data_IF_874490198168
#
_entry.id   IF_874490198168
#
_cell.length_a   1.000
_cell.length_b   1.000
_cell.length_c   1.000
_cell.angle_alpha   90.00
_cell.angle_beta   90.00
_cell.angle_gamma   90.00
#
_symmetry.space_group_name_H-M   'P 1'
#
loop_
_entity.id
_entity.type
_entity.pdbx_description
1 polymer ?
#
# COMPACT_ATOMS: atom_id res chain seq x y z
N UNK A 1 -16.44 15.03 -7.18
CA UNK A 1 -16.31 16.13 -8.18
C UNK A 1 -16.03 17.39 -8.01
N UNK A 2 -14.86 18.07 -8.53
CA UNK A 2 -14.03 19.47 -8.67
C UNK A 2 -14.99 20.48 -9.03
N UNK A 3 -15.75 20.93 -7.87
CA UNK A 3 -16.26 22.69 -8.60
C UNK A 3 -15.18 23.78 -8.01
N UNK A 4 -15.36 25.09 -8.62
CA UNK A 4 -14.39 25.79 -8.35
C UNK A 4 -14.88 26.41 -7.41
N UNK A 5 -14.63 26.82 -6.41
CA UNK A 5 -14.66 27.31 -4.89
C UNK A 5 -15.26 29.09 -5.24
N UNK A 6 -16.20 29.12 -4.97
CA UNK A 6 -17.15 29.98 -5.45
C UNK A 6 -17.60 31.33 -4.27
N UNK A 7 -17.87 32.76 -4.36
CA UNK A 7 -18.63 33.22 -3.03
C UNK A 7 -19.46 32.46 -2.11
N UNK A 8 -20.02 31.70 -2.64
CA UNK A 8 -21.70 30.94 -2.36
C UNK A 8 -21.17 29.98 -1.78
N UNK A 9 -20.09 29.14 -1.65
CA UNK A 9 -19.13 27.95 -0.95
C UNK A 9 -18.14 28.85 -0.17
N UNK A 10 -17.44 30.23 -0.20
CA UNK A 10 -16.94 30.14 0.24
C UNK A 10 -16.97 30.38 2.54
N UNK A 11 -18.22 30.31 2.52
CA UNK A 11 -17.95 30.54 3.75
C UNK A 11 -18.52 29.38 4.12
N UNK A 12 -19.11 28.23 3.78
CA UNK A 12 -18.59 26.87 4.21
C UNK A 12 -18.05 26.13 4.61
N UNK A 13 -16.56 26.28 4.26
CA UNK A 13 -15.38 25.72 4.15
C UNK A 13 -14.74 26.53 5.61
N UNK A 14 -15.16 27.36 6.02
CA UNK A 14 -14.32 28.04 6.99
C UNK A 14 -14.22 27.43 8.80
N UNK A 15 -15.42 26.54 9.01
CA UNK A 15 -15.22 25.58 10.18
C UNK A 15 -14.90 24.38 9.68
N UNK A 16 -14.42 24.07 8.79
CA UNK A 16 -13.67 23.03 8.19
C UNK A 16 -12.26 23.47 8.27
N UNK A 17 -12.08 24.46 7.83
CA UNK A 17 -10.22 25.21 8.36
C UNK A 17 -10.10 25.42 9.76
N UNK A 18 -11.27 26.01 10.63
CA UNK A 18 -10.95 25.71 11.56
C UNK A 18 -10.79 24.99 12.83
N UNK A 19 -11.14 23.62 12.14
CA UNK A 19 -11.15 21.98 12.84
C UNK A 19 -10.04 22.11 13.40
N UNK A 20 -9.24 21.59 14.61
CA UNK A 20 -8.32 21.09 15.15
C UNK A 20 -7.94 20.28 14.45
N UNK A 21 -8.10 19.35 13.89
CA UNK A 21 -7.61 18.15 13.55
C UNK A 21 -7.41 18.47 12.13
N UNK A 22 -8.20 19.64 11.78
CA UNK A 22 -7.35 19.88 9.64
C UNK A 22 -6.24 20.70 10.22
N UNK A 23 -6.41 22.07 11.15
CA UNK A 23 -5.49 22.98 11.79
C UNK A 23 -4.05 22.63 12.09
N UNK A 24 -3.90 21.36 12.59
CA UNK A 24 -2.88 20.81 13.07
C UNK A 24 -2.07 20.75 12.05
N UNK A 25 -2.18 19.84 10.87
CA UNK A 25 -1.86 19.64 9.54
C UNK A 25 -1.73 20.48 8.37
N UNK A 26 -1.74 21.96 8.80
CA UNK A 26 -1.23 23.08 8.22
C UNK A 26 -1.05 24.06 8.31
N UNK A 27 -0.13 24.99 7.51
CA UNK A 27 0.42 25.86 7.88
C UNK A 27 0.29 27.58 8.97
N UNK A 28 -1.31 27.57 8.58
CA UNK A 28 -2.40 28.42 9.56
C UNK A 28 -2.53 27.84 10.75
N UNK A 29 -1.81 28.18 11.54
CA UNK A 29 -2.28 27.45 13.14
C UNK A 29 -3.30 28.34 13.83
N UNK A 30 -3.34 29.41 13.59
CA UNK A 30 -4.14 30.32 14.15
C UNK A 30 -5.67 30.47 14.49
N UNK A 31 -6.87 30.34 14.80
CA UNK A 31 -8.13 30.30 14.60
C UNK A 31 -8.74 31.15 13.40
N UNK A 32 -9.01 31.24 11.94
CA UNK A 32 -9.19 32.32 11.15
C UNK A 32 -10.47 33.02 11.32
N UNK A 33 -10.48 34.41 11.39
CA UNK A 33 -11.75 35.13 11.97
C UNK A 33 -12.39 34.88 10.34
N UNK A 34 -13.61 35.64 10.35
CA UNK A 34 -14.67 35.16 8.97
C UNK A 34 -13.90 36.11 8.44
N UNK A 35 -13.92 37.46 8.88
CA UNK A 35 -13.31 38.90 7.75
C UNK A 35 -11.53 38.34 7.45
N UNK A 36 -10.98 37.62 7.85
CA UNK A 36 -9.83 37.44 6.92
C UNK A 36 -9.90 36.11 6.64
N UNK A 37 -10.63 34.98 6.70
CA UNK A 37 -11.22 34.24 5.45
C UNK A 37 -11.80 34.77 4.29
N UNK A 38 -12.75 35.70 4.69
CA UNK A 38 -13.54 36.63 3.57
C UNK A 38 -12.31 37.50 2.35
N UNK A 39 -11.51 38.15 3.15
CA UNK A 39 -10.47 38.72 2.58
C UNK A 39 -9.34 37.38 1.92
N UNK A 40 -8.64 36.98 2.54
CA UNK A 40 -8.33 35.37 1.69
C UNK A 40 -8.98 35.46 1.02
N UNK A 41 -10.25 34.93 0.66
CA UNK A 41 -10.27 34.21 -0.44
C UNK A 41 -10.63 35.23 -2.08
N UNK A 42 -10.77 36.61 -1.40
CA UNK A 42 -10.49 37.50 -2.60
C UNK A 42 -9.15 37.56 -2.91
N UNK A 43 -8.24 38.01 -2.49
CA UNK A 43 -6.62 37.93 -2.86
C UNK A 43 -6.66 36.42 -3.45
N UNK A 44 -7.51 34.97 -3.13
CA UNK A 44 -6.71 34.04 -3.88
C UNK A 44 -7.70 34.30 -5.50
N UNK A 45 -9.08 34.77 -5.75
CA UNK A 45 -9.35 34.92 -6.62
C UNK A 45 -9.38 35.95 -7.52
N UNK A 46 -7.96 36.92 -7.39
CA UNK A 46 -7.32 37.43 -8.08
C UNK A 46 -5.95 37.33 -8.51
N UNK A 47 -5.78 36.17 -8.00
CA UNK A 47 -4.27 35.47 -8.14
C UNK A 47 -4.38 34.95 -9.13
N UNK A 48 -3.90 34.44 -10.13
CA UNK A 48 -3.94 33.58 -11.61
C UNK A 48 -3.14 32.13 -11.14
N UNK A 49 -2.34 32.38 -10.22
CA UNK A 49 -1.26 31.19 -9.89
C UNK A 49 -2.21 30.60 -8.77
N UNK A 50 -3.20 30.42 -9.17
CA UNK A 50 -3.90 29.64 -7.49
C UNK A 50 -5.67 29.58 -7.54
N UNK A 51 -5.93 28.63 -7.50
CA UNK A 51 -6.96 27.60 -8.01
C UNK A 51 -7.27 26.68 -6.61
N UNK A 52 -8.83 27.29 -6.26
CA UNK A 52 -9.48 26.33 -4.77
C UNK A 52 -10.84 26.05 -5.54
N UNK A 53 -11.03 24.59 -5.33
CA UNK A 53 -12.22 23.95 -5.50
C UNK A 53 -12.72 23.04 -4.81
N UNK A 54 -14.27 23.17 -4.43
CA UNK A 54 -14.85 22.19 -3.30
C UNK A 54 -14.94 20.69 -4.42
N UNK A 55 -14.79 19.72 -2.98
CA UNK A 55 -14.88 18.20 -3.74
C UNK A 55 -16.31 17.78 -3.31
N UNK A 56 -17.03 17.09 -3.90
CA UNK A 56 -18.09 16.63 -3.77
C UNK A 56 -17.82 15.09 -3.63
N UNK A 57 -18.42 14.39 -2.73
CA UNK A 57 -18.51 12.71 -2.76
C UNK A 57 -19.89 12.41 -3.63
N UNK A 58 -19.93 10.99 -3.64
CA UNK A 58 -20.85 10.26 -4.76
C UNK A 58 -22.69 10.79 -4.55
N UNK A 59 -22.47 11.27 -3.17
CA UNK A 59 -23.70 11.97 -2.70
C UNK A 59 -24.39 13.07 -3.33
N UNK A 60 -23.28 13.61 -3.59
CA UNK A 60 -23.35 15.14 -4.15
C UNK A 60 -22.99 15.89 -2.84
N UNK A 61 -22.35 15.40 -1.62
CA UNK A 61 -22.78 16.36 -0.62
C UNK A 61 -21.26 17.03 -0.54
N UNK A 62 -20.80 18.09 -0.13
CA UNK A 62 -19.13 18.73 0.33
C UNK A 62 -18.74 18.31 1.01
N UNK A 63 -17.25 17.65 0.56
CA UNK A 63 -16.50 16.44 1.32
C UNK A 63 -14.87 16.52 1.91
N UNK A 64 -14.71 18.19 1.09
CA UNK A 64 -13.38 18.49 1.32
C UNK A 64 -12.96 19.43 0.22
N UNK A 65 -11.98 20.21 0.32
CA UNK A 65 -11.07 21.42 -0.72
C UNK A 65 -9.54 20.66 -1.13
N UNK A 66 -9.43 21.15 -2.62
CA UNK A 66 -8.44 20.62 -3.40
C UNK A 66 -8.25 22.07 -3.55
N UNK A 67 -6.70 22.22 -3.68
CA UNK A 67 -5.83 23.31 -3.97
C UNK A 67 -5.04 23.62 -5.01
N UNK A 68 -4.31 24.02 -5.73
CA UNK A 68 -3.40 24.62 -6.65
C UNK A 68 -2.73 25.61 -6.27
N UNK A 69 -1.51 25.89 -6.06
CA UNK A 69 -0.64 26.96 -5.90
C UNK A 69 0.86 27.12 -6.44
N UNK A 70 1.12 27.92 -6.96
CA UNK A 70 2.49 28.33 -7.27
C UNK A 70 2.08 28.16 -9.04
N UNK A 71 1.08 28.12 -9.54
CA UNK A 71 0.97 27.23 -10.93
C UNK A 71 1.81 28.26 -11.83
N UNK A 72 2.65 27.59 -12.42
CA UNK A 72 3.60 28.13 -13.69
C UNK A 72 2.95 27.88 -14.85
N UNK A 73 3.01 29.29 -15.69
CA UNK A 73 2.74 29.31 -16.98
C UNK A 73 2.92 28.16 -18.07
N UNK A 74 2.23 28.34 -18.84
CA UNK A 74 2.47 27.10 -20.45
C UNK A 74 2.56 25.56 -19.71
N UNK A 75 2.07 25.23 -18.87
CA UNK A 75 1.93 23.90 -18.90
C UNK A 75 3.18 23.44 -17.76
N UNK A 76 3.42 24.39 -17.19
CA UNK A 76 4.96 24.08 -16.22
C UNK A 76 4.16 23.46 -14.94
N UNK A 77 4.86 23.26 -13.92
CA UNK A 77 4.49 22.90 -11.96
C UNK A 77 3.50 23.65 -11.38
N UNK A 78 3.08 22.63 -10.62
CA UNK A 78 2.86 23.34 -9.51
C UNK A 78 2.29 22.94 -8.39
N UNK A 79 2.30 23.23 -7.31
CA UNK A 79 2.13 22.76 -5.55
C UNK A 79 0.44 22.16 -5.58
N UNK A 80 0.28 21.07 -4.81
CA UNK A 80 -1.00 21.48 -4.24
C UNK A 80 -1.44 20.58 -3.08
N UNK A 81 -2.36 20.67 -2.59
CA UNK A 81 -3.42 20.24 -1.38
C UNK A 81 -4.74 19.94 -0.85
N UNK A 82 -5.32 19.44 -0.08
CA UNK A 82 -6.16 19.18 -0.02
C UNK A 82 -6.48 19.12 1.95
N UNK A 83 -7.81 19.06 2.01
CA UNK A 83 -8.43 18.59 3.66
C UNK A 83 -9.83 18.06 2.85
N UNK A 84 -9.88 16.90 4.30
CA UNK A 84 -11.81 16.79 3.69
C UNK A 84 -12.22 17.25 5.20
N UNK A 85 -13.49 17.55 4.79
CA UNK A 85 -14.11 18.04 5.88
C UNK A 85 -14.24 17.00 6.84
N UNK A 86 -14.32 17.66 8.51
CA UNK A 86 -14.09 16.91 9.70
C UNK A 86 -14.69 15.32 10.12
N UNK A 87 -16.24 15.06 9.23
CA UNK A 87 -16.96 14.46 9.37
C UNK A 87 -17.15 13.65 8.13
N UNK A 88 -16.00 13.68 7.04
CA UNK A 88 -16.62 12.90 5.77
C UNK A 88 -16.11 11.75 6.01
N UNK A 89 -16.49 10.87 5.25
CA UNK A 89 -16.54 9.37 5.55
C UNK A 89 -14.77 8.71 4.88
N UNK A 90 -14.97 7.83 5.40
CA UNK A 90 -13.41 7.20 4.68
C UNK A 90 -13.37 7.01 3.40
N UNK A 91 -11.66 7.31 3.00
CA UNK A 91 -11.65 6.90 1.25
C UNK A 91 -11.52 8.26 0.89
N UNK A 92 -12.54 9.23 1.43
CA UNK A 92 -12.41 10.28 0.81
C UNK A 92 -11.09 11.18 0.08
N UNK A 93 -9.56 11.04 1.08
CA UNK A 93 -8.53 11.12 0.51
C UNK A 93 -8.23 11.16 -0.65
N UNK A 94 -8.70 9.88 -0.86
CA UNK A 94 -8.18 9.03 -2.57
C UNK A 94 -9.35 9.60 -3.70
N UNK A 95 -10.23 9.52 -3.39
CA UNK A 95 -11.32 10.63 -4.29
C UNK A 95 -10.91 11.78 -4.47
N UNK A 96 -10.84 12.38 -3.41
CA UNK A 96 -9.86 13.90 -3.80
C UNK A 96 -8.35 13.98 -4.67
N UNK A 97 -8.00 13.27 -4.36
CA UNK A 97 -6.81 13.00 -4.80
C UNK A 97 -6.93 12.47 -6.17
N UNK A 98 -7.57 11.55 -6.32
CA UNK A 98 -7.60 10.92 -8.29
C UNK A 98 -8.07 12.63 -8.62
N UNK A 99 -8.99 12.86 -8.51
CA UNK A 99 -9.70 14.09 -9.19
C UNK A 99 -8.92 15.36 -9.17
N UNK A 100 -7.73 15.29 -8.25
CA UNK A 100 -7.44 16.52 -8.36
C UNK A 100 -6.11 15.76 -9.10
N UNK A 101 -5.62 14.95 -9.16
CA UNK A 101 -4.81 14.71 -10.25
C UNK A 101 -5.28 14.94 -11.71
N UNK A 102 -6.77 13.85 -12.18
CA UNK A 102 -6.79 14.33 -12.93
C UNK A 102 -7.49 15.61 -13.41
N UNK A 103 -7.79 16.56 -12.55
CA UNK A 103 -7.63 17.85 -13.50
C UNK A 103 -6.64 18.40 -13.35
N UNK A 104 -5.33 18.18 -12.83
CA UNK A 104 -4.42 18.97 -12.66
C UNK A 104 -3.47 18.46 -13.98
N UNK A 105 -3.47 17.30 -14.73
CA UNK A 105 -2.94 16.92 -16.13
C UNK A 105 -3.54 16.83 -16.91
N UNK A 106 -5.18 16.79 -16.68
CA UNK A 106 -5.62 16.68 -17.92
C UNK A 106 -6.60 18.39 -18.46
N UNK A 107 -6.92 18.91 -17.07
CA UNK A 107 -7.35 20.10 -17.60
C UNK A 107 -6.48 21.52 -17.50
N UNK A 108 -6.03 21.34 -16.35
CA UNK A 108 -4.58 22.59 -16.08
C UNK A 108 -3.10 22.32 -16.93
N UNK A 109 -3.39 21.18 -18.00
CA UNK A 109 -2.12 20.60 -18.41
C UNK A 109 -1.18 20.60 -18.08
N UNK A 110 -0.71 20.67 -16.60
CA UNK A 110 0.66 20.94 -16.06
C UNK A 110 1.41 19.51 -16.58
N UNK A 111 2.72 19.74 -16.60
CA UNK A 111 3.74 18.95 -16.69
C UNK A 111 4.24 18.09 -15.34
N UNK A 112 3.90 18.56 -14.61
CA UNK A 112 4.82 18.17 -13.04
C UNK A 112 3.31 18.71 -11.99
N UNK A 113 3.50 18.16 -10.97
CA UNK A 113 2.52 18.03 -9.91
C UNK A 113 3.28 17.80 -8.60
N UNK A 114 3.71 18.79 -7.66
CA UNK A 114 4.06 18.42 -6.51
C UNK A 114 3.51 19.23 -5.01
N UNK A 115 4.17 18.14 -4.23
CA UNK A 115 3.13 18.08 -2.77
C UNK A 115 4.64 18.26 -2.01
N UNK A 116 3.92 18.95 -0.85
CA UNK A 116 4.61 18.84 0.73
C UNK A 116 3.73 18.19 1.95
N UNK A 117 4.49 17.44 2.43
CA UNK A 117 3.75 17.07 3.72
C UNK A 117 4.64 16.94 4.95
N UNK A 118 3.78 17.09 5.93
CA UNK A 118 4.63 17.31 7.49
C UNK A 118 5.26 16.02 7.76
N UNK A 119 6.34 15.39 7.94
CA UNK A 119 6.87 14.07 7.86
C UNK A 119 6.08 13.26 9.08
N UNK A 120 5.21 14.09 10.24
CA UNK A 120 4.41 13.47 11.27
C UNK A 120 2.99 12.74 10.36
N UNK A 121 2.34 13.65 9.29
CA UNK A 121 1.32 13.09 8.59
C UNK A 121 1.65 11.24 7.71
N UNK A 122 1.87 10.52 8.32
CA UNK A 122 2.63 9.65 7.44
C UNK A 122 1.25 8.90 6.60
N UNK A 123 0.40 8.91 7.18
CA UNK A 123 -1.21 8.36 6.12
C UNK A 123 -1.05 9.52 4.93
N UNK A 124 -1.06 10.81 4.88
CA UNK A 124 -1.10 11.55 3.80
C UNK A 124 0.27 10.79 3.11
N UNK A 125 1.44 11.19 4.07
CA UNK A 125 2.64 10.59 2.91
C UNK A 125 2.20 9.30 1.94
N UNK A 126 1.58 8.08 2.44
CA UNK A 126 1.55 6.86 2.25
C UNK A 126 0.01 6.83 1.09
N UNK A 127 -0.65 7.57 1.14
CA UNK A 127 -1.78 7.82 0.08
C UNK A 127 -1.04 8.55 -0.89
N UNK A 128 -0.35 9.71 -0.87
CA UNK A 128 0.64 10.59 -1.72
C UNK A 128 1.50 9.47 -3.07
N UNK A 129 2.15 8.48 -2.15
CA UNK A 129 2.77 7.16 -2.60
C UNK A 129 1.49 6.06 -3.69
N UNK A 130 0.52 5.80 -2.74
CA UNK A 130 -0.11 5.06 -3.59
C UNK A 130 -0.91 5.47 -4.53
N UNK A 131 -0.79 7.32 -4.77
CA UNK A 131 -1.33 7.85 -5.88
C UNK A 131 -0.21 8.06 -6.96
N UNK A 132 1.01 7.62 -7.09
CA UNK A 132 1.80 7.49 -7.93
C UNK A 132 2.92 8.30 -7.21
N UNK A 133 2.90 9.55 -6.45
CA UNK A 133 4.03 10.79 -5.96
C UNK A 133 5.07 9.66 -5.85
N UNK A 134 6.09 10.30 -6.50
CA UNK A 134 7.73 9.74 -5.90
C UNK A 134 8.04 10.97 -4.87
N UNK A 135 8.70 10.33 -3.78
CA UNK A 135 9.37 11.15 -2.47
C UNK A 135 11.18 11.62 -3.42
N UNK A 136 11.03 12.62 -3.47
CA UNK A 136 12.28 13.54 -4.02
C UNK A 136 12.73 14.13 -3.58
N UNK A 137 12.42 14.49 -2.11
CA UNK A 137 13.22 15.09 -1.10
C UNK A 137 12.91 15.78 0.38
N UNK A 138 13.75 16.07 1.15
CA UNK A 138 12.91 16.77 2.27
C UNK A 138 13.55 17.76 3.21
N UNK A 139 12.82 18.43 3.56
CA UNK A 139 13.28 19.72 4.15
C UNK A 139 13.18 19.83 5.49
N UNK A 140 14.57 19.61 6.16
CA UNK A 140 14.88 19.23 7.64
C UNK A 140 14.45 20.17 8.46
N UNK A 141 13.76 19.67 9.54
CA UNK A 141 12.95 20.61 10.38
C UNK A 141 12.97 22.28 10.58
N UNK A 142 11.90 22.05 9.19
CA UNK A 142 11.48 23.11 7.69
C UNK A 142 10.09 23.67 8.88
N UNK A 143 9.52 23.34 9.91
CA UNK A 143 8.30 23.55 9.85
C UNK A 143 8.24 23.56 11.59
N UNK A 144 7.94 24.59 12.32
CA UNK A 144 7.35 24.43 13.75
C UNK A 144 6.33 24.23 14.06
N UNK A 145 6.29 23.20 14.57
CA UNK A 145 4.19 22.67 14.42
C UNK A 145 3.91 23.14 16.31
N UNK A 146 4.76 23.90 16.75
CA UNK A 146 4.40 24.42 18.06
C UNK A 146 5.22 24.01 19.28
N UNK A 147 5.65 23.02 18.82
CA UNK A 147 6.51 22.16 20.34
C UNK A 147 7.89 21.97 19.63
N UNK A 148 7.81 21.16 18.52
CA UNK A 148 9.32 21.40 17.78
C UNK A 148 9.31 21.52 16.59
N UNK A 149 10.72 22.09 15.72
CA UNK A 149 10.68 21.50 14.54
C UNK A 149 10.29 20.01 13.63
N UNK A 150 9.76 20.20 12.66
CA UNK A 150 9.64 18.53 11.95
C UNK A 150 9.81 19.44 10.46
N UNK A 151 9.99 17.91 9.99
CA UNK A 151 10.93 17.93 8.21
C UNK A 151 9.45 17.49 7.59
N UNK A 152 9.91 18.41 6.42
CA UNK A 152 8.44 18.19 5.26
C UNK A 152 9.12 17.13 4.36
N UNK A 153 8.13 16.45 3.73
CA UNK A 153 8.50 15.45 2.96
C UNK A 153 8.30 16.24 1.81
N UNK A 154 8.93 16.22 0.21
CA UNK A 154 8.53 16.24 -0.76
C UNK A 154 8.19 15.65 -1.52
N UNK A 155 7.14 15.64 -2.35
CA UNK A 155 6.59 14.61 -3.72
C UNK A 155 6.81 15.25 -4.72
N UNK A 156 6.81 14.83 -6.04
CA UNK A 156 6.40 14.60 -7.40
C UNK A 156 5.50 13.57 -7.91
N UNK A 157 4.95 13.97 -8.98
CA UNK A 157 4.43 13.26 -10.42
C UNK A 157 4.36 13.57 -11.53
N UNK A 158 4.72 12.90 -12.35
CA UNK A 158 4.85 13.75 -13.99
C UNK A 158 3.50 13.11 -14.69
N UNK A 159 3.45 14.02 -15.60
CA UNK A 159 1.87 14.10 -16.36
C UNK A 159 2.39 12.48 -16.98
N UNK A 160 3.44 12.28 -17.56
CA UNK A 160 4.12 10.90 -18.06
C UNK A 160 3.36 9.23 -17.82
N UNK A 161 3.55 10.00 -16.30
CA UNK A 161 3.34 8.83 -15.18
C UNK A 161 1.66 8.20 -15.03
N UNK A 162 0.99 9.77 -14.97
CA UNK A 162 -0.50 9.87 -14.25
C UNK A 162 -1.43 8.44 -15.35
N UNK A 163 -1.21 8.60 -16.41
CA UNK A 163 -2.00 7.21 -17.40
C UNK A 163 -2.02 5.92 -16.92
N UNK A 164 -1.01 5.45 -16.25
CA UNK A 164 -1.04 3.94 -15.56
C UNK A 164 -1.53 4.03 -14.69
N UNK A 165 -1.12 5.04 -13.26
CA UNK A 165 -1.89 5.54 -11.91
C UNK A 165 -3.48 5.85 -11.87
N UNK A 166 -3.94 6.56 -12.92
CA UNK A 166 -5.17 6.77 -13.26
C UNK A 166 -5.82 5.68 -13.69
N UNK A 167 -5.66 4.59 -14.07
CA UNK A 167 -6.46 3.50 -14.31
C UNK A 167 -6.65 2.41 -13.11
N UNK A 168 -5.19 2.33 -12.42
CA UNK A 168 -5.21 1.64 -11.28
C UNK A 168 -5.95 2.60 -9.96
N UNK A 169 -6.31 3.34 -10.03
CA UNK A 169 -6.95 4.65 -8.79
C UNK A 169 -7.92 4.31 -9.25
N UNK A 170 -8.66 4.32 -10.23
CA UNK A 170 -10.16 4.25 -10.87
C UNK A 170 -10.70 2.90 -10.40
N UNK A 171 -9.59 1.96 -10.77
CA UNK A 171 -10.36 0.38 -9.96
C UNK A 171 -10.08 -0.01 -8.94
N UNK A 172 -9.52 0.75 -8.02
CA UNK A 172 -9.46 0.69 -6.47
C UNK A 172 -10.60 1.89 -6.23
N UNK A 173 -10.70 2.52 -6.43
CA UNK A 173 -12.09 3.92 -6.33
C UNK A 173 -13.20 3.00 -6.22
N UNK A 174 -13.82 2.15 -7.45
CA UNK A 174 -14.71 1.44 -7.67
C UNK A 174 -14.96 0.19 -7.25
N UNK A 175 -13.48 -0.32 -6.74
CA UNK A 175 -13.75 -1.69 -5.56
C UNK A 175 -13.91 -0.81 -4.17
N UNK A 176 -13.67 -0.30 -3.36
CA UNK A 176 -14.17 0.57 -2.40
C UNK A 176 -15.50 0.63 -2.18
N UNK A 177 -15.71 1.44 -3.52
CA UNK A 177 -17.59 1.77 -3.42
C UNK A 177 -18.10 0.55 -3.67
N UNK A 178 -17.81 -0.66 -4.10
CA UNK A 178 -18.61 -2.10 -3.84
C UNK A 178 -18.16 -2.41 -2.43
N UNK A 179 -16.90 -2.31 -1.74
CA UNK A 179 -17.18 -2.69 -0.46
C UNK A 179 -17.79 -2.13 0.33
N UNK A 180 -17.78 -0.83 0.49
CA UNK A 180 -18.61 0.05 1.49
C UNK A 180 -20.69 -0.15 0.62
N UNK A 181 -20.70 -0.17 -0.61
CA UNK A 181 -22.01 -0.94 -0.55
C UNK A 181 -22.71 -2.62 0.20
N UNK A 182 -21.38 -3.28 -0.06
CA UNK A 182 -21.75 -5.09 0.65
C UNK A 182 -21.92 -4.56 2.10
N UNK A 183 -20.95 -3.45 2.88
CA UNK A 183 -21.29 -3.02 4.52
C UNK A 183 -22.53 -2.55 4.61
N UNK A 184 -23.31 -1.87 3.43
CA UNK A 184 -24.30 -1.65 4.07
C UNK A 184 -25.64 -2.30 3.59
N UNK A 185 -25.46 -3.43 3.16
CA UNK A 185 -25.97 -4.91 2.99
C UNK A 185 -26.21 -5.38 4.10
N UNK A 186 -24.97 -5.17 5.19
CA UNK A 186 -24.93 -6.20 6.44
C UNK A 186 -24.14 -7.51 5.89
N UNK A 187 -23.93 -8.00 4.72
CA UNK A 187 -23.40 -9.38 4.27
C UNK A 187 -22.52 -9.69 5.49
N UNK A 188 -21.23 -8.82 5.43
CA UNK A 188 -20.48 -9.43 6.39
C UNK A 188 -20.85 -9.23 8.14
N UNK A 189 -20.79 -10.10 9.23
CA UNK A 189 -20.59 -9.61 10.51
C UNK A 189 -18.99 -8.99 10.70
N UNK A 190 -19.00 -7.94 11.72
CA UNK A 190 -18.09 -7.23 11.59
C UNK A 190 -17.52 -8.41 12.26
N UNK A 191 -15.53 -7.98 12.13
CA UNK A 191 -14.87 -8.76 12.49
C UNK A 191 -13.50 -8.19 13.34
N UNK A 192 -12.43 -9.12 14.43
CA UNK A 192 -11.66 -8.43 15.04
C UNK A 192 -10.43 -9.00 14.40
N UNK A 193 -9.54 -8.61 13.73
CA UNK A 193 -8.51 -8.97 12.31
C UNK A 193 -7.14 -8.65 13.21
N UNK A 194 -6.32 -9.34 13.61
CA UNK A 194 -4.87 -9.24 13.81
C UNK A 194 -4.05 -9.00 12.77
N UNK A 195 -3.09 -8.64 12.22
CA UNK A 195 -2.09 -8.69 11.49
C UNK A 195 -0.99 -8.43 11.79
N UNK A 196 0.29 -10.01 11.57
CA UNK A 196 1.39 -9.97 11.82
C UNK A 196 2.37 -9.92 11.25
N UNK A 197 3.46 -8.74 11.18
CA UNK A 197 4.43 -8.96 9.48
C UNK A 197 5.77 -9.11 10.45
N UNK A 198 7.20 -9.07 9.64
CA UNK A 198 7.99 -8.58 10.51
C UNK A 198 8.16 -7.02 9.66
N UNK A 199 8.61 -5.97 10.59
CA UNK A 199 8.63 -4.63 9.86
C UNK A 199 9.30 -4.41 8.85
N UNK A 200 10.18 -5.17 8.83
CA UNK A 200 10.97 -4.75 7.04
C UNK A 200 10.61 -5.59 5.63
N UNK A 201 9.74 -6.23 6.26
CA UNK A 201 9.06 -7.48 5.05
C UNK A 201 8.60 -6.73 3.87
N UNK A 202 8.85 -7.21 2.79
CA UNK A 202 8.67 -6.48 1.57
C UNK A 202 7.13 -5.97 1.47
N UNK A 203 6.65 -7.37 1.88
CA UNK A 203 5.01 -7.51 2.15
C UNK A 203 4.39 -6.72 2.51
N UNK A 204 5.28 -5.57 3.25
CA UNK A 204 4.28 -4.55 4.29
C UNK A 204 3.79 -3.52 2.83
N UNK A 205 4.05 -3.35 2.17
CA UNK A 205 4.09 -2.38 1.42
C UNK A 205 1.86 -2.74 0.65
N UNK A 206 2.39 -4.15 0.73
CA UNK A 206 1.06 -4.77 -0.23
C UNK A 206 0.07 -4.89 1.18
N UNK A 207 -0.04 -5.16 2.04
CA UNK A 207 -0.90 -5.47 3.25
C UNK A 207 -1.46 -3.92 4.19
N UNK A 208 -1.00 -3.14 3.42
CA UNK A 208 -2.03 -1.69 3.54
C UNK A 208 -3.44 -1.75 2.81
N UNK A 209 -3.20 -2.36 1.39
CA UNK A 209 -4.74 -2.58 0.87
C UNK A 209 -5.54 -3.30 1.27
N UNK A 210 -4.57 -4.56 2.04
CA UNK A 210 -5.41 -5.72 2.56
C UNK A 210 -6.53 -4.94 3.81
N UNK A 211 -5.61 -4.31 4.91
CA UNK A 211 -6.05 -3.69 5.82
C UNK A 211 -7.61 -2.93 5.81
N UNK A 212 -7.21 -1.94 4.45
CA UNK A 212 -7.88 -0.65 4.36
C UNK A 212 -9.44 -1.62 4.29
N UNK A 213 -9.42 -2.91 3.35
CA UNK A 213 -10.16 -3.61 2.45
C UNK A 213 -10.78 -3.82 3.62
N UNK A 214 -10.59 -4.36 4.62
CA UNK A 214 -11.29 -4.77 6.29
C UNK A 214 -11.78 -3.96 6.43
N UNK A 215 -11.02 -2.75 6.82
CA UNK A 215 -11.59 -1.85 7.93
C UNK A 215 -12.91 -0.91 6.92
N UNK A 216 -12.70 -1.17 5.36
CA UNK A 216 -14.09 -0.36 4.33
C UNK A 216 -15.07 -1.81 5.01
N UNK A 217 -14.72 -2.73 4.54
CA UNK A 217 -15.57 -3.77 5.17
C UNK A 217 -16.65 -3.60 6.69
N UNK A 218 -15.50 -2.91 7.57
CA UNK A 218 -16.30 -2.98 9.14
C UNK A 218 -15.59 -3.68 9.94
N UNK A 219 -14.55 -4.22 9.45
CA UNK A 219 -13.88 -5.29 10.74
C UNK A 219 -12.86 -3.76 11.60
N UNK A 220 -12.89 -4.53 12.67
CA UNK A 220 -11.81 -3.69 13.34
C UNK A 220 -10.11 -4.53 12.62
N UNK A 221 -9.54 -3.75 12.35
CA UNK A 221 -7.97 -4.40 12.14
C UNK A 221 -7.29 -4.01 13.40
N UNK A 222 -5.99 -4.45 13.80
CA UNK A 222 -4.52 -4.17 14.42
C UNK A 222 -3.78 -4.93 13.64
N UNK A 223 -3.04 -3.97 13.22
CA UNK A 223 -1.56 -4.80 12.50
C UNK A 223 -0.54 -4.32 12.97
N UNK A 224 0.30 -5.17 13.53
CA UNK A 224 1.48 -4.86 14.22
C UNK A 224 2.81 -5.95 14.22
N UNK A 225 4.07 -5.43 14.28
CA UNK A 225 5.32 -6.02 14.17
C UNK A 225 5.57 -7.45 14.94
N UNK A 226 5.25 -6.92 16.45
CA UNK A 226 5.16 -7.78 17.68
C UNK A 226 4.30 -8.50 18.37
N UNK A 227 4.24 -9.85 18.77
CA UNK A 227 3.32 -10.65 19.13
C UNK A 227 2.74 -10.51 20.40
N UNK A 228 3.70 -9.69 21.13
CA UNK A 228 3.56 -9.23 22.52
C UNK A 228 1.97 -7.60 22.49
N UNK A 229 2.48 -7.40 21.72
CA UNK A 229 1.67 -6.40 20.94
C UNK A 229 0.04 -6.65 20.56
N UNK A 230 0.03 -7.61 20.21
CA UNK A 230 -1.34 -8.43 19.46
C UNK A 230 -2.09 -8.56 20.59
N UNK A 231 -3.54 -8.28 19.95
CA UNK A 231 -4.75 -8.04 21.40
C UNK A 231 -5.36 -9.08 20.45
N UNK A 232 -6.86 -10.20 21.37
CA UNK A 232 -7.28 -11.27 21.46
C UNK A 232 -8.48 -10.29 19.90
N UNK A 233 -8.32 -11.58 18.82
CA UNK A 233 -9.16 -11.10 17.92
C UNK A 233 -9.47 -12.40 17.29
N UNK A 234 -10.79 -12.53 16.50
CA UNK A 234 -11.06 -13.64 15.79
C UNK A 234 -10.22 -14.48 14.70
N UNK A 235 -9.62 -13.45 14.18
CA UNK A 235 -8.54 -13.98 13.32
C UNK A 235 -7.21 -13.36 13.35
N UNK A 236 -6.27 -14.16 13.11
CA UNK A 236 -4.56 -13.43 13.40
C UNK A 236 -3.69 -14.13 12.03
N UNK A 237 -3.53 -13.29 10.94
CA UNK A 237 -2.38 -13.34 9.85
C UNK A 237 -1.32 -13.21 10.50
N UNK A 238 -0.46 -14.26 9.69
CA UNK A 238 1.17 -14.09 10.22
C UNK A 238 1.63 -13.93 8.61
N UNK A 239 1.24 -13.18 7.79
CA UNK A 239 1.81 -12.49 6.27
C UNK A 239 3.04 -11.57 7.10
N UNK A 240 4.18 -12.90 5.93
CA UNK A 240 5.76 -12.49 5.95
C UNK A 240 6.42 -12.24 7.35
N UNK A 241 5.94 -13.26 8.19
CA UNK A 241 6.53 -13.31 9.74
C UNK A 241 7.42 -14.76 9.83
N UNK A 242 8.49 -14.02 10.05
CA UNK A 242 9.66 -14.83 9.83
C UNK A 242 9.99 -15.59 11.31
N UNK A 243 9.05 -15.84 12.54
CA UNK A 243 9.35 -15.93 13.62
C UNK A 243 8.05 -17.35 13.97
N UNK A 244 7.96 -18.31 14.68
CA UNK A 244 6.77 -19.55 15.57
C UNK A 244 6.39 -18.32 16.72
N UNK A 245 5.07 -18.62 16.08
CA UNK A 245 4.41 -17.81 17.21
C UNK A 245 3.70 -18.95 18.14
N UNK A 246 4.02 -18.38 19.50
CA UNK A 246 4.22 -19.41 20.81
C UNK A 246 2.17 -19.72 20.89
N UNK A 247 2.51 -20.58 21.54
CA UNK A 247 0.91 -21.39 21.59
C UNK A 247 0.34 -20.49 22.48
N UNK A 248 0.95 -19.88 23.47
CA UNK A 248 -0.01 -18.56 24.43
C UNK A 248 -0.26 -17.53 23.46
N UNK A 249 0.57 -16.86 22.95
CA UNK A 249 -0.03 -15.83 21.63
C UNK A 249 -1.12 -16.59 20.74
N UNK A 250 -0.83 -17.79 20.12
CA UNK A 250 -1.99 -18.02 19.18
C UNK A 250 -3.01 -18.54 19.70
N UNK A 251 -3.29 -18.73 21.35
CA UNK A 251 -4.91 -19.52 21.77
C UNK A 251 -5.61 -17.67 22.23
N UNK A 252 -4.90 -16.59 21.37
CA UNK A 252 -5.44 -15.52 21.86
C UNK A 252 -6.58 -14.87 20.87
N UNK A 253 -6.75 -15.82 19.40
CA UNK A 253 -7.16 -16.11 18.07
C UNK A 253 -8.40 -17.16 18.15
N UNK A 254 -9.04 -17.13 17.68
CA UNK A 254 -9.78 -18.50 16.94
C UNK A 254 -9.28 -19.04 15.75
N UNK A 255 -8.66 -18.40 15.11
CA UNK A 255 -7.56 -18.77 13.68
C UNK A 255 -6.22 -17.75 13.81
N UNK A 256 -5.21 -18.37 14.03
CA UNK A 256 -3.91 -18.14 13.37
C UNK A 256 -3.29 -18.74 11.98
N UNK A 257 -3.94 -17.52 11.09
CA UNK A 257 -3.27 -18.15 10.03
C UNK A 257 -2.08 -17.44 9.07
N UNK A 258 -1.71 -18.65 8.19
CA UNK A 258 -0.18 -18.23 7.38
C UNK A 258 -0.38 -18.44 6.21
N UNK A 259 0.09 -17.63 5.35
CA UNK A 259 0.25 -17.79 3.75
C UNK A 259 1.45 -18.45 3.26
N UNK A 260 1.79 -19.56 2.84
CA UNK A 260 2.44 -20.24 2.50
C UNK A 260 2.90 -20.60 1.20
N UNK A 261 3.63 -20.94 0.09
CA UNK A 261 3.74 -20.64 -1.53
C UNK A 261 4.38 -22.21 -1.58
N UNK A 262 3.43 -23.21 -1.26
CA UNK A 262 4.07 -24.38 -1.55
C UNK A 262 2.70 -25.51 -1.57
N UNK A 263 2.72 -26.93 -2.30
CA UNK A 263 1.62 -27.83 -2.17
C UNK A 263 2.03 -28.47 -0.76
N UNK A 264 2.11 -28.01 0.03
CA UNK A 264 1.81 -28.72 1.11
C UNK A 264 1.36 -30.16 1.45
N UNK A 265 2.01 -31.13 1.85
CA UNK A 265 3.36 -31.39 2.84
C UNK A 265 4.71 -30.89 2.43
N UNK A 266 4.62 -30.36 0.63
CA UNK A 266 6.07 -30.36 0.37
C UNK A 266 6.27 -29.10 0.14
N UNK A 267 7.65 -28.79 0.23
CA UNK A 267 8.10 -27.15 0.30
C UNK A 267 7.97 -26.21 1.46
N UNK A 268 7.99 -26.94 2.41
CA UNK A 268 7.52 -26.42 4.01
C UNK A 268 9.58 -25.41 4.14
N UNK A 269 9.78 -24.67 5.62
CA UNK A 269 10.38 -23.53 5.53
C UNK A 269 10.36 -22.58 4.59
N UNK A 270 11.66 -22.08 4.18
CA UNK A 270 11.86 -20.94 4.01
C UNK A 270 12.05 -20.46 2.46
N UNK A 271 11.74 -18.93 2.09
CA UNK A 271 11.28 -18.89 1.03
C UNK A 271 11.17 -19.76 -0.07
N UNK A 272 9.72 -19.89 -0.08
CA UNK A 272 9.43 -21.30 -1.24
C UNK A 272 8.88 -21.16 -2.32
N UNK A 273 8.57 -19.97 -2.75
CA UNK A 273 8.58 -19.44 -4.06
C UNK A 273 9.47 -19.35 -4.70
N UNK A 274 10.90 -18.63 -4.35
CA UNK A 274 12.25 -18.80 -4.84
C UNK A 274 13.05 -19.77 -4.98
N UNK A 275 12.66 -20.84 -4.06
CA UNK A 275 13.56 -21.94 -4.49
C UNK A 275 12.61 -22.88 -5.74
N UNK A 276 11.51 -22.72 -5.58
CA UNK A 276 10.49 -23.52 -7.04
C UNK A 276 10.72 -22.80 -8.32
N UNK A 277 10.98 -21.37 -8.02
CA UNK A 277 11.24 -20.46 -8.96
C UNK A 277 12.83 -21.22 -9.82
N UNK A 278 13.77 -20.72 -8.91
CA UNK A 278 15.11 -21.73 -9.04
C UNK A 278 15.32 -23.24 -9.34
N UNK A 279 14.26 -23.87 -8.97
CA UNK A 279 13.89 -25.06 -9.56
C UNK A 279 13.64 -25.71 -11.08
N UNK A 280 13.03 -24.22 -11.39
CA UNK A 280 12.34 -24.44 -12.90
C UNK A 280 11.24 -24.61 -13.06
N UNK A 281 10.03 -23.94 -11.90
CA UNK A 281 8.79 -24.28 -11.89
C UNK A 281 8.30 -22.56 -12.37
N UNK A 282 7.38 -22.62 -13.01
CA UNK A 282 6.66 -21.64 -13.70
C UNK A 282 5.02 -21.65 -12.83
N UNK A 283 4.58 -22.75 -12.21
CA UNK A 283 3.18 -22.37 -11.58
C UNK A 283 3.37 -23.09 -10.39
N UNK A 284 3.26 -21.83 -9.17
CA UNK A 284 3.77 -22.51 -7.68
C UNK A 284 2.70 -21.68 -7.10
N UNK A 285 2.27 -22.60 -6.44
CA UNK A 285 0.74 -22.63 -5.39
C UNK A 285 1.32 -21.63 -4.37
N UNK A 286 0.15 -21.07 -3.86
CA UNK A 286 -0.10 -20.14 -2.45
C UNK A 286 -1.10 -21.01 -1.49
N UNK A 287 -1.06 -21.03 -0.54
CA UNK A 287 -1.50 -21.70 0.28
C UNK A 287 -1.66 -21.23 1.47
N UNK A 288 -3.05 -21.18 2.48
CA UNK A 288 -3.37 -20.52 3.30
C UNK A 288 -3.59 -21.84 4.44
N UNK A 289 -3.09 -22.04 5.60
CA UNK A 289 -3.47 -22.78 6.32
C UNK A 289 -3.01 -22.21 7.89
N UNK A 290 -3.74 -23.10 8.90
CA UNK A 290 -3.36 -23.06 10.30
C UNK A 290 -2.27 -22.77 11.44
N UNK A 291 -1.51 -22.18 11.68
CA UNK A 291 -0.60 -21.93 12.63
C UNK A 291 -0.84 -23.47 13.56
N UNK A 292 0.58 -24.30 13.13
CA UNK A 292 0.70 -25.32 14.13
C UNK A 292 2.17 -24.72 14.93
N UNK A 293 2.40 -25.94 15.96
CA UNK A 293 3.46 -26.00 16.79
C UNK A 293 4.92 -26.31 15.57
N UNK A 294 4.62 -27.23 14.88
CA UNK A 294 5.16 -27.28 13.87
C UNK A 294 5.32 -26.87 12.50
N UNK A 295 6.42 -26.24 11.85
CA UNK A 295 6.77 -25.35 10.78
C UNK A 295 5.91 -26.18 9.74
N UNK A 296 4.96 -25.08 9.10
CA UNK A 296 4.12 -25.21 8.13
C UNK A 296 3.30 -26.63 7.59
N UNK A 297 3.12 -27.18 9.06
CA UNK A 297 2.31 -28.58 9.30
C UNK A 297 0.39 -28.36 9.15
N UNK A 298 0.14 -26.99 9.78
CA UNK A 298 -1.29 -27.17 9.96
C UNK A 298 -2.84 -27.48 8.82
N UNK A 299 -3.69 -27.40 9.41
CA UNK A 299 -4.76 -27.75 8.71
C UNK A 299 -4.54 -26.37 7.07
N UNK A 300 -4.71 -27.06 5.62
CA UNK A 300 -5.16 -26.05 4.66
C UNK A 300 -6.38 -25.63 4.76
N UNK A 301 -6.32 -24.07 4.88
CA UNK A 301 -8.16 -23.80 4.36
C UNK A 301 -8.25 -23.51 2.92
N UNK A 302 -7.13 -22.96 1.97
CA UNK A 302 -7.17 -22.62 0.55
C UNK A 302 -5.96 -22.72 -0.12
N UNK A 303 -6.11 -22.87 -1.30
CA UNK A 303 -4.70 -22.53 -2.11
C UNK A 303 -5.50 -22.00 -3.51
N UNK A 304 -4.42 -21.21 -4.01
CA UNK A 304 -4.38 -20.77 -5.62
C UNK A 304 -2.77 -20.86 -6.15
N UNK A 305 -3.14 -20.85 -7.30
CA UNK A 305 -2.02 -21.35 -8.05
C UNK A 305 -1.48 -19.24 -8.97
N UNK A 306 -0.25 -19.16 -8.90
CA UNK A 306 0.32 -18.51 -9.92
C UNK A 306 0.94 -18.68 -10.94
N UNK A 307 0.72 -18.37 -12.01
CA UNK A 307 1.86 -18.91 -13.05
C UNK A 307 2.57 -17.56 -13.93
N UNK A 308 3.76 -17.91 -14.26
CA UNK A 308 4.71 -16.66 -14.46
C UNK A 308 5.56 -17.82 -15.81
N UNK A 309 5.85 -16.97 -16.87
CA UNK A 309 6.22 -16.39 -18.04
C UNK A 309 7.44 -16.98 -18.35
N UNK A 310 8.39 -17.37 -16.93
CA UNK A 310 10.00 -17.29 -17.09
C UNK A 310 10.54 -16.03 -17.07
N UNK A 311 10.21 -14.60 -17.44
CA UNK A 311 10.99 -13.38 -17.30
C UNK A 311 10.74 -12.60 -16.08
N UNK A 312 9.77 -12.50 -15.39
CA UNK A 312 9.55 -12.01 -13.76
C UNK A 312 10.83 -11.78 -13.45
N UNK A 313 11.19 -10.40 -12.68
CA UNK A 313 11.78 -10.30 -11.89
C UNK A 313 11.39 -10.42 -10.26
N UNK A 314 12.38 -10.33 -9.32
CA UNK A 314 11.26 -10.38 -8.23
C UNK A 314 10.41 -9.49 -7.80
N UNK A 315 10.65 -8.27 -7.79
CA UNK A 315 9.10 -7.03 -7.67
C UNK A 315 7.86 -7.80 -8.59
N UNK A 316 8.11 -8.39 -9.39
CA UNK A 316 7.07 -8.90 -10.57
C UNK A 316 6.15 -10.21 -9.57
N UNK A 317 7.51 -10.88 -9.56
CA UNK A 317 6.65 -12.18 -8.51
C UNK A 317 6.54 -12.17 -6.93
N UNK A 318 6.92 -11.03 -6.75
CA UNK A 318 6.46 -10.43 -5.39
C UNK A 318 5.19 -10.08 -5.38
N UNK A 319 4.65 -9.10 -6.13
CA UNK A 319 3.90 -8.66 -6.85
C UNK A 319 2.05 -9.49 -6.94
N UNK A 320 2.49 -10.33 -7.71
CA UNK A 320 2.00 -11.82 -7.75
C UNK A 320 1.62 -12.72 -6.33
N UNK A 321 2.46 -13.10 -5.76
CA UNK A 321 2.94 -13.53 -4.76
C UNK A 321 1.60 -12.75 -3.58
N UNK A 322 2.05 -11.58 -3.45
CA UNK A 322 0.76 -10.70 -2.69
C UNK A 322 -0.29 -10.43 -3.14
N UNK A 323 -0.75 -10.55 -4.35
CA UNK A 323 -2.04 -10.78 -4.75
C UNK A 323 -2.89 -12.08 -4.54
N UNK A 324 -2.42 -13.18 -4.64
CA UNK A 324 -2.65 -14.12 -4.28
C UNK A 324 -3.12 -14.41 -2.62
N UNK A 325 -1.82 -14.28 -1.77
CA UNK A 325 -2.25 -13.88 -0.41
C UNK A 325 -3.20 -13.00 -0.24
N UNK A 326 -3.66 -11.47 -0.27
CA UNK A 326 -4.46 -11.58 -0.17
C UNK A 326 -5.68 -11.93 -0.65
N UNK A 327 -6.09 -12.38 -1.72
CA UNK A 327 -6.87 -13.12 -1.98
C UNK A 327 -7.61 -14.14 -1.43
N UNK A 328 -6.56 -15.00 -0.65
CA UNK A 328 -6.69 -15.97 0.15
C UNK A 328 -7.10 -15.50 1.46
N UNK A 329 -7.09 -14.26 1.65
CA UNK A 329 -7.08 -13.91 3.22
C UNK A 329 -8.17 -13.20 3.13
N UNK A 330 -8.62 -12.33 1.89
CA UNK A 330 -9.80 -12.01 1.99
C UNK A 330 -10.91 -13.33 2.13
N UNK A 331 -10.67 -13.96 1.31
CA UNK A 331 -11.62 -15.61 1.11
C UNK A 331 -12.20 -16.28 2.37
N UNK A 332 -11.54 -15.96 3.17
CA UNK A 332 -11.01 -16.98 4.71
C UNK A 332 -12.58 -15.80 5.32
N UNK A 333 -11.94 -14.42 5.49
CA UNK A 333 -12.83 -13.54 5.91
C UNK A 333 -14.14 -13.55 5.74
N UNK A 334 -14.04 -13.32 4.18
CA UNK A 334 -15.49 -13.06 3.53
C UNK A 334 -16.85 -14.35 3.87
N UNK A 335 -15.78 -15.83 3.79
CA UNK A 335 -17.02 -16.82 3.44
C UNK A 335 -17.02 -17.21 5.15
N UNK A 336 -16.46 -17.05 5.28
CA UNK A 336 -16.51 -17.43 7.57
C UNK A 336 -17.81 -17.83 7.94
N UNK A 337 -18.56 -18.92 8.55
CA UNK A 337 -17.62 -19.92 8.97
C UNK A 337 -17.33 -20.84 7.79
N UNK A 338 -17.69 -21.10 6.69
CA UNK A 338 -17.91 -22.03 5.98
C UNK A 338 -16.14 -22.14 5.35
N UNK A 339 -15.67 -20.88 5.30
CA UNK A 339 -14.24 -21.09 4.46
C UNK A 339 -13.44 -21.63 5.82
N UNK A 340 -13.44 -22.23 6.87
CA UNK A 340 -13.03 -22.78 8.11
C UNK A 340 -13.29 -24.63 7.90
N UNK A 341 -14.41 -24.58 7.67
CA UNK A 341 -15.10 -26.08 7.35
C UNK A 341 -14.20 -26.73 6.63
N UNK A 342 -13.73 -26.17 4.91
CA UNK A 342 -13.07 -26.55 4.24
C UNK A 342 -12.07 -26.92 4.49
N UNK A 343 -11.86 -26.50 5.56
CA UNK A 343 -9.91 -27.37 6.45
C UNK A 343 -9.93 -28.67 6.05
N UNK A 344 -8.70 -29.26 5.79
CA UNK A 344 -7.94 -30.30 4.94
C UNK A 344 -6.54 -30.80 6.04
N UNK A 345 -6.60 -31.74 6.24
CA UNK A 345 -5.24 -32.10 7.04
C UNK A 345 -4.32 -32.13 5.81
N UNK A 346 -3.23 -32.06 6.16
CA UNK A 346 -1.83 -32.59 5.05
C UNK A 346 -1.39 -33.83 5.21
N UNK A 347 -1.34 -34.41 3.50
CA UNK A 347 -0.65 -36.07 3.32
C UNK A 347 0.06 -35.90 2.31
N UNK A 348 0.89 -37.14 2.78
CA UNK A 348 1.85 -37.34 1.60
C UNK A 348 3.42 -37.21 2.30
N UNK A 349 4.17 -36.82 1.22
CA UNK A 349 5.59 -36.67 1.75
C UNK A 349 6.45 -34.97 2.07
N UNK A 350 6.87 -35.12 3.18
CA UNK A 350 7.19 -33.80 3.53
C UNK A 350 8.55 -33.39 2.77
N UNK A 351 9.26 -32.42 2.84
CA UNK A 351 10.10 -31.36 1.96
C UNK A 351 10.38 -30.52 3.01
N UNK A 352 11.63 -29.79 2.78
CA UNK A 352 11.94 -28.29 3.26
C UNK A 352 13.21 -27.43 2.55
N UNK A 353 12.56 -26.48 2.27
CA UNK A 353 13.48 -25.73 1.35
C UNK A 353 14.25 -25.22 2.86
N UNK A 354 15.97 -24.78 2.81
CA UNK A 354 16.48 -24.12 3.45
C UNK A 354 16.47 -22.73 3.39
N UNK A 355 16.89 -22.01 4.31
CA UNK A 355 16.76 -20.02 4.31
C UNK A 355 18.68 -20.11 3.39
N UNK A 356 17.99 -19.10 2.60
CA UNK A 356 18.65 -18.60 1.34
C UNK A 356 19.39 -17.86 2.49
N UNK A 357 21.29 -17.38 2.04
CA UNK A 357 22.18 -16.11 2.69
C UNK A 357 22.29 -15.93 1.44
N UNK A 358 23.71 -14.48 1.66
CA UNK A 358 24.19 -14.04 0.42
C UNK A 358 24.81 -14.92 -0.62
N UNK A 359 25.58 -15.75 -0.48
CA UNK A 359 26.01 -17.08 -1.18
C UNK A 359 25.14 -17.48 -2.19
N UNK A 360 24.19 -17.67 -1.62
CA UNK A 360 23.07 -18.18 -2.79
C UNK A 360 22.50 -17.16 -3.83
N UNK A 361 22.85 -16.12 -4.01
CA UNK A 361 23.11 -15.30 -5.38
C UNK A 361 24.13 -15.13 -5.64
N UNK A 362 25.41 -15.98 -5.94
CA UNK A 362 26.42 -15.97 -6.81
C UNK A 362 26.24 -16.72 -7.77
N UNK A 363 26.80 -16.41 -9.00
CA UNK A 363 26.81 -16.61 -10.32
C UNK A 363 28.18 -17.24 -10.64
N UNK A 364 28.14 -18.31 -11.73
CA UNK A 364 29.66 -19.04 -12.44
C UNK A 364 29.73 -17.74 -13.38
N UNK A 365 30.68 -16.99 -13.65
CA UNK A 365 30.81 -16.56 -14.79
C UNK A 365 31.05 -17.05 -16.01
N UNK A 366 31.18 -18.43 -15.62
CA UNK A 366 32.09 -19.22 -17.26
C UNK A 366 30.51 -20.29 -17.48
N UNK A 367 29.08 -19.84 -16.93
CA UNK A 367 28.26 -20.21 -17.22
C UNK A 367 27.31 -19.61 -18.15
N UNK A 368 26.17 -20.03 -19.01
CA UNK A 368 25.44 -18.83 -20.06
C UNK A 368 24.77 -17.91 -18.85
N UNK A 369 24.07 -16.79 -19.49
CA UNK A 369 23.06 -16.08 -18.83
C UNK A 369 21.59 -17.40 -18.60
N UNK A 370 21.80 -17.68 -20.02
CA UNK A 370 20.12 -18.34 -19.70
C UNK A 370 19.84 -19.85 -18.72
N UNK A 371 20.58 -20.41 -18.59
CA UNK A 371 21.31 -21.45 -17.40
C UNK A 371 21.25 -20.88 -16.40
N UNK A 372 21.01 -19.70 -16.02
CA UNK A 372 21.30 -19.27 -14.24
C UNK A 372 20.32 -17.93 -14.79
N UNK A 373 19.53 -17.71 -15.40
CA UNK A 373 18.27 -16.43 -15.60
C UNK A 373 17.33 -16.86 -14.44
N UNK A 374 16.96 -17.86 -13.72
CA UNK A 374 15.99 -18.11 -12.90
C UNK A 374 17.00 -17.72 -11.44
N UNK A 375 18.51 -17.67 -10.86
CA UNK A 375 18.74 -16.95 -10.23
C UNK A 375 18.69 -15.54 -10.59
N UNK A 376 18.99 -14.74 -11.95
CA UNK A 376 18.55 -13.67 -12.32
C UNK A 376 17.49 -13.24 -11.78
N UNK A 377 16.55 -13.94 -11.86
CA UNK A 377 14.68 -13.39 -11.86
C UNK A 377 14.75 -12.99 -10.14
N UNK A 378 15.45 -14.33 -9.25
CA UNK A 378 14.75 -14.03 -7.57
C UNK A 378 15.59 -13.16 -6.67
N UNK A 379 17.10 -12.74 -7.44
CA UNK A 379 17.82 -11.73 -6.71
C UNK A 379 17.33 -10.50 -6.55
N UNK A 380 17.75 -9.58 -5.21
CA UNK A 380 17.11 -8.72 -5.14
C UNK A 380 18.15 -7.36 -4.98
N UNK A 381 17.78 -6.55 -5.75
CA UNK A 381 19.29 -6.22 -6.25
C UNK A 381 19.78 -4.84 -5.11
N UNK A 382 18.94 -4.52 -4.27
CA UNK A 382 19.21 -3.92 -2.86
C UNK A 382 19.89 -4.98 -2.01
N UNK A 383 18.97 -5.54 -1.47
CA UNK A 383 19.48 -6.50 -0.11
C UNK A 383 20.06 -7.92 -0.26
N UNK A 384 19.47 -8.37 -1.80
CA UNK A 384 20.66 -9.59 -2.14
C UNK A 384 20.87 -9.51 -3.54
N UNK A 385 21.93 -8.97 -3.98
CA UNK A 385 22.25 -8.66 -5.52
C UNK A 385 22.83 -9.95 -5.75
N UNK A 386 22.67 -10.15 -7.26
CA UNK A 386 23.66 -11.02 -7.70
C UNK A 386 25.06 -10.49 -7.70
N UNK A 387 26.16 -11.53 -7.72
CA UNK A 387 27.49 -11.25 -7.87
C UNK A 387 28.10 -12.57 -8.04
N UNK A 388 29.45 -11.77 -9.05
CA UNK A 388 30.51 -13.37 -9.07
C UNK A 388 31.71 -12.99 -8.84
N UNK A 389 32.86 -13.64 -9.22
CA UNK A 389 34.33 -13.50 -8.65
C UNK A 389 35.06 -13.78 -10.28
N UNK A 390 35.63 -12.64 -10.28
CA UNK A 390 36.70 -12.68 -11.83
C UNK A 390 37.73 -12.31 -11.44
N UNK A 391 39.05 -13.00 -11.89
CA UNK A 391 40.39 -13.08 -11.50
C UNK A 391 40.40 -12.46 -10.10
N UNK A 392 40.19 -12.86 -8.79
CA UNK A 392 40.22 -12.33 -7.65
C UNK A 392 39.28 -11.12 -7.34
N UNK A 393 38.62 -10.63 -7.93
CA UNK A 393 37.49 -9.43 -7.64
C UNK A 393 36.02 -10.26 -7.58
N UNK A 394 35.38 -9.45 -6.51
CA UNK A 394 33.95 -9.60 -7.09
C UNK A 394 33.10 -8.05 -7.47
N UNK A 395 32.38 -8.71 -8.08
CA UNK A 395 31.65 -8.18 -9.20
C UNK A 395 30.13 -7.99 -8.68
N UNK A 396 29.19 -6.89 -9.03
CA UNK A 396 27.84 -7.36 -8.45
C UNK A 396 26.95 -6.79 -9.27
N UNK A 397 25.95 -7.50 -9.91
CA UNK A 397 25.24 -7.15 -11.18
C UNK A 397 23.88 -6.91 -10.50
N UNK A 398 23.20 -5.55 -11.25
CA UNK A 398 22.06 -4.86 -11.47
C UNK A 398 20.97 -5.79 -12.53
N UNK A 399 19.97 -6.57 -12.17
CA UNK A 399 19.37 -6.75 -13.52
C UNK A 399 17.96 -5.64 -13.48
N UNK A 400 17.81 -5.30 -14.23
CA UNK A 400 16.31 -4.44 -14.86
C UNK A 400 15.79 -5.10 -16.08
N UNK A 401 14.76 -5.28 -15.57
CA UNK A 401 13.74 -5.49 -16.31
C UNK A 401 13.29 -4.44 -17.70
N UNK A 402 13.12 -4.07 -18.37
CA UNK A 402 12.34 -3.65 -19.46
C UNK A 402 11.42 -3.68 -20.21
N UNK A 403 10.19 -3.02 -20.46
CA UNK A 403 9.00 -3.76 -21.70
C UNK A 403 9.04 -2.33 -22.15
N UNK A 404 9.11 -2.86 -23.66
CA UNK A 404 8.70 -1.32 -24.46
C UNK A 404 7.42 -1.07 -24.41
N UNK A 405 7.27 0.01 -24.05
CA UNK A 405 5.54 0.57 -23.58
C UNK A 405 5.12 1.01 -25.42
#
# INVERSE_FOLDING_TARGET
>A
MLEPLTEATRDLILPWRNAPEVRRQMYTRHEIPLEEHRAWFERMQADPTRCWYLCRDASDDPAGVVYFTDIEPEGGSAFWGFYARPDAPAGIGMRMEYSALDHAFHELGLHKLNCEVLATNTAVVNLHKKCGFTREGTFREQHFDGEQYVDIIRLGLLAREWPKHRERLHERIAQLDALAARKAEGDTPPRRIAVLSDANSWINEHLLELVEDWEELGHTVHWTHEPADAEEADFCFCLGFGRLLPETVRARFRHTLVVHESDLPRGKGWSPLTWQILDGEDRIPVTLIEAAEKVDSGTIYAQRWVEFEGHELVDELRTAQAEATRALCREFVDDYPVSAERGREQHGEESFYPRRGPEDSRLDPERSLAEQFNLLRVVDNERYPAFFEWRGRRFQLHIIGTRDT
#
